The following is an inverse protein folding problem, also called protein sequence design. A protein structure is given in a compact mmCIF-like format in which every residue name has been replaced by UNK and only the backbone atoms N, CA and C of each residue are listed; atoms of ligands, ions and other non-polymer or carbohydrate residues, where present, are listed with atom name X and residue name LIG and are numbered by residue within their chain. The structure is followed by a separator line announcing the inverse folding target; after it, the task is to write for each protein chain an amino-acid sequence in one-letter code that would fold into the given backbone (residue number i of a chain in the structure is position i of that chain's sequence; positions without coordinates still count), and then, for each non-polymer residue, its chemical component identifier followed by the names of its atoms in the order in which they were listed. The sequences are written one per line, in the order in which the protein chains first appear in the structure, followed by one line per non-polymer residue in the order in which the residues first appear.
data_IF_181181808512
#
_entry.id   IF_181181808512
#
_cell.length_a   1.000
_cell.length_b   1.000
_cell.length_c   1.000
_cell.angle_alpha   90.00
_cell.angle_beta   90.00
_cell.angle_gamma   90.00
#
_symmetry.space_group_name_H-M   'P 1'
#
loop_
_entity.id
_entity.type
_entity.pdbx_description
1 polymer ?
#
# COMPACT_ATOMS: atom_id res chain seq x y z
N UNK A 1 35.93 34.52 20.41
CA UNK A 1 34.92 33.29 20.54
C UNK A 1 33.94 34.14 21.20
N UNK A 2 32.69 34.19 20.86
CA UNK A 2 31.78 34.27 21.94
C UNK A 2 30.95 33.92 22.76
N UNK A 3 30.49 33.93 23.73
CA UNK A 3 29.75 33.02 24.48
C UNK A 3 29.03 32.11 23.94
N UNK A 4 28.18 32.67 22.68
CA UNK A 4 27.62 31.77 21.89
C UNK A 4 28.43 30.90 20.90
N UNK A 5 29.53 30.73 21.22
CA UNK A 5 30.75 29.86 19.86
C UNK A 5 30.78 28.83 20.71
N UNK A 6 31.01 28.76 22.02
CA UNK A 6 31.23 27.43 23.20
C UNK A 6 30.41 27.10 23.59
N UNK A 7 28.85 27.84 23.48
CA UNK A 7 27.51 26.94 23.69
C UNK A 7 27.53 26.19 22.85
N UNK A 8 27.69 26.46 21.36
CA UNK A 8 27.05 25.62 20.25
C UNK A 8 28.45 24.47 20.22
N UNK A 9 29.11 24.15 20.65
CA UNK A 9 30.47 23.28 20.46
C UNK A 9 29.89 22.31 22.00
N UNK A 10 29.93 23.13 23.34
CA UNK A 10 30.28 22.23 24.31
C UNK A 10 29.31 22.37 25.73
N UNK A 11 28.37 23.57 25.49
CA UNK A 11 27.15 24.13 26.24
C UNK A 11 25.51 24.92 25.95
N UNK A 12 25.34 23.56 25.06
CA UNK A 12 23.98 24.00 24.34
C UNK A 12 23.25 23.27 25.84
N UNK A 13 22.13 24.25 26.30
CA UNK A 13 21.05 24.13 27.17
C UNK A 13 20.37 22.43 27.35
N UNK A 14 20.34 22.32 25.83
CA UNK A 14 19.73 20.47 25.57
C UNK A 14 20.53 19.38 26.81
N UNK A 15 21.76 19.49 26.50
CA UNK A 15 22.96 18.47 27.34
C UNK A 15 22.25 18.35 28.85
N UNK A 16 21.40 19.37 29.42
CA UNK A 16 20.88 19.44 30.73
C UNK A 16 19.39 19.75 31.07
N UNK A 17 18.85 20.32 29.84
CA UNK A 17 17.65 20.56 29.82
C UNK A 17 17.09 20.12 28.48
N UNK A 18 15.56 19.02 28.93
CA UNK A 18 14.80 18.44 27.64
C UNK A 18 14.65 19.09 26.73
N UNK A 19 14.81 18.54 25.70
CA UNK A 19 14.05 19.31 24.61
C UNK A 19 12.63 19.18 24.82
N UNK A 20 12.13 20.94 24.18
CA UNK A 20 10.73 20.97 23.84
C UNK A 20 9.65 19.98 23.46
N UNK A 21 8.80 19.69 24.39
CA UNK A 21 7.60 18.77 23.88
C UNK A 21 6.38 18.90 23.95
N UNK A 22 6.15 19.59 24.86
CA UNK A 22 5.19 19.97 25.07
C UNK A 22 4.09 21.53 24.87
N UNK A 23 4.97 22.00 24.87
CA UNK A 23 4.87 24.00 24.90
C UNK A 23 5.42 24.53 23.77
N UNK A 24 5.23 25.08 23.07
CA UNK A 24 5.98 26.10 22.22
C UNK A 24 6.55 27.15 22.65
N UNK A 25 7.92 26.97 22.14
CA UNK A 25 8.91 27.64 22.99
C UNK A 25 9.67 28.90 22.80
N UNK A 26 9.32 29.97 23.74
CA UNK A 26 9.58 31.17 23.84
C UNK A 26 10.32 31.89 22.82
N UNK A 27 12.03 30.94 23.09
CA UNK A 27 12.83 31.39 22.29
C UNK A 27 13.21 29.78 20.79
N UNK A 28 14.09 30.39 20.31
CA UNK A 28 14.06 29.58 19.12
C UNK A 28 15.63 28.81 19.11
N UNK A 29 15.91 28.11 18.66
CA UNK A 29 17.37 27.47 18.40
C UNK A 29 18.33 28.01 17.48
N UNK A 30 19.58 27.52 17.37
CA UNK A 30 20.04 27.52 16.08
C UNK A 30 20.29 26.44 15.28
N UNK A 31 19.99 26.70 14.24
CA UNK A 31 19.83 25.73 13.10
C UNK A 31 20.58 24.72 13.11
N UNK A 32 21.96 24.58 13.38
CA UNK A 32 23.03 23.51 14.37
C UNK A 32 22.62 22.75 15.39
N UNK A 33 21.61 23.40 16.19
CA UNK A 33 21.37 22.28 17.34
C UNK A 33 20.40 22.13 17.06
N UNK A 34 19.21 22.51 16.32
CA UNK A 34 17.76 21.65 15.75
C UNK A 34 18.19 20.71 15.24
N UNK A 35 19.35 20.85 13.89
CA UNK A 35 19.44 20.00 13.27
C UNK A 35 19.85 18.12 14.54
N UNK A 36 21.14 18.72 15.24
CA UNK A 36 21.41 17.61 16.11
C UNK A 36 20.71 17.04 17.08
N UNK A 37 19.51 17.96 17.12
CA UNK A 37 18.47 17.30 18.32
C UNK A 37 17.62 16.22 17.85
N UNK A 38 17.22 16.62 15.94
CA UNK A 38 16.86 15.76 15.49
C UNK A 38 17.59 14.41 15.12
N UNK A 39 18.59 14.96 14.95
CA UNK A 39 19.58 13.55 14.45
C UNK A 39 19.68 12.60 15.68
N UNK A 40 19.81 13.02 16.75
CA UNK A 40 19.89 11.96 17.95
C UNK A 40 18.75 11.59 18.46
N UNK A 41 17.70 12.03 18.20
CA UNK A 41 16.16 11.41 17.95
C UNK A 41 16.29 10.15 16.64
N UNK A 42 16.32 11.02 15.64
CA UNK A 42 15.97 9.94 14.61
C UNK A 42 17.24 8.46 14.41
N UNK A 43 18.37 8.84 15.09
CA UNK A 43 19.09 7.99 15.45
C UNK A 43 18.80 6.39 15.86
N UNK A 44 17.30 6.58 17.06
CA UNK A 44 17.01 5.30 18.48
C UNK A 44 15.89 4.94 16.55
N UNK A 45 15.76 5.01 15.22
CA UNK A 45 14.45 4.04 14.79
C UNK A 45 15.29 3.40 14.24
N UNK A 46 14.62 2.13 13.45
CA UNK A 46 14.98 1.49 12.90
C UNK A 46 15.46 1.34 11.09
N UNK A 47 16.43 0.31 11.16
CA UNK A 47 17.09 0.30 9.87
C UNK A 47 16.10 -0.18 8.40
N UNK A 48 15.47 0.87 7.89
CA UNK A 48 14.83 0.73 6.87
C UNK A 48 15.02 -0.77 5.85
N UNK A 49 16.04 -1.04 5.97
CA UNK A 49 16.49 -1.90 4.96
C UNK A 49 16.09 -3.18 5.59
N UNK A 50 16.38 -3.74 6.89
CA UNK A 50 15.91 -5.14 7.23
C UNK A 50 14.48 -4.74 7.72
N UNK A 51 13.71 -3.90 7.54
CA UNK A 51 12.23 -3.46 7.63
C UNK A 51 11.41 -4.17 6.60
N UNK A 52 10.82 -5.66 6.78
CA UNK A 52 10.43 -6.87 5.74
C UNK A 52 8.82 -6.66 6.16
N UNK A 53 8.50 -5.47 7.45
CA UNK A 53 7.13 -5.29 7.42
C UNK A 53 6.41 -4.58 6.27
N UNK A 54 7.23 -3.46 5.86
CA UNK A 54 6.53 -2.13 5.10
C UNK A 54 6.44 -2.72 3.23
N UNK A 55 5.56 -2.15 2.65
CA UNK A 55 5.55 -2.37 1.20
C UNK A 55 6.14 -0.64 0.77
N UNK A 56 6.89 0.09 1.64
CA UNK A 56 7.19 1.12 1.00
C UNK A 56 8.70 1.10 0.96
N UNK A 57 8.73 2.15 -0.20
CA UNK A 57 10.05 2.78 -1.13
C UNK A 57 11.02 3.23 0.31
N UNK A 58 12.27 2.53 0.24
CA UNK A 58 12.98 3.35 1.46
C UNK A 58 14.24 3.93 0.37
N UNK A 59 14.50 3.83 -0.77
CA UNK A 59 15.65 3.60 -1.55
C UNK A 59 15.33 4.39 -2.88
N UNK A 60 15.98 5.56 -3.44
CA UNK A 60 15.93 5.88 -4.74
C UNK A 60 17.26 6.50 -5.35
N UNK A 61 17.47 6.70 -6.72
CA UNK A 61 18.80 7.03 -7.41
C UNK A 61 19.07 8.71 -6.62
N UNK A 62 20.27 9.00 -6.67
CA UNK A 62 20.91 10.04 -6.35
C UNK A 62 19.47 11.54 -6.88
N UNK A 63 20.15 11.23 -8.39
CA UNK A 63 19.40 11.86 -9.27
C UNK A 63 17.82 12.04 -8.76
N UNK A 64 17.22 10.99 -8.55
CA UNK A 64 15.44 11.37 -8.68
C UNK A 64 15.54 11.95 -6.91
N UNK A 65 16.46 11.81 -6.20
CA UNK A 65 16.76 12.40 -4.40
C UNK A 65 16.89 13.66 -4.59
N UNK A 66 17.78 14.23 -5.81
CA UNK A 66 17.67 15.92 -6.22
C UNK A 66 16.93 16.46 -6.42
N UNK A 67 15.92 15.52 -7.70
CA UNK A 67 14.50 16.16 -8.37
C UNK A 67 13.66 16.41 -6.75
N UNK A 68 13.69 15.68 -5.96
CA UNK A 68 12.49 15.67 -5.27
C UNK A 68 13.18 17.03 -4.27
N UNK A 69 14.18 17.01 -3.75
CA UNK A 69 14.81 18.22 -3.46
C UNK A 69 14.21 19.59 -3.90
N UNK A 70 15.14 19.35 -4.52
CA UNK A 70 14.84 21.13 -5.73
C UNK A 70 13.50 21.48 -6.08
N UNK A 71 12.57 20.65 -5.42
CA UNK A 71 10.95 21.10 -5.94
C UNK A 71 9.98 20.69 -4.85
N UNK A 72 10.27 20.83 -3.73
CA UNK A 72 9.77 20.29 -2.80
C UNK A 72 8.34 21.76 -2.20
N UNK A 73 9.51 23.22 -3.16
CA UNK A 73 8.44 24.04 -3.20
C UNK A 73 7.19 23.99 -3.95
N UNK A 74 7.22 23.31 -4.96
CA UNK A 74 5.99 23.69 -5.94
C UNK A 74 4.78 22.90 -5.20
N UNK A 75 3.59 24.00 -5.13
CA UNK A 75 2.14 23.74 -4.77
C UNK A 75 2.03 23.30 -6.21
N UNK A 76 1.08 22.31 -5.74
CA UNK A 76 0.48 21.33 -7.43
C UNK A 76 -0.57 22.04 -7.64
N UNK A 77 -1.25 22.54 -6.72
CA UNK A 77 -2.63 23.30 -7.04
C UNK A 77 -2.50 24.38 -7.93
N UNK A 78 -1.15 24.54 -7.99
CA UNK A 78 -1.27 26.01 -8.87
C UNK A 78 -0.77 25.72 -10.12
N UNK A 79 -1.63 25.68 -10.81
CA UNK A 79 -1.34 25.31 -12.38
C UNK A 79 -1.11 26.50 -13.19
N UNK A 80 -1.36 27.65 -12.52
CA UNK A 80 -1.03 28.73 -13.71
C UNK A 80 0.61 28.84 -13.20
N UNK A 81 1.11 28.67 -12.29
CA UNK A 81 2.19 28.58 -11.86
C UNK A 81 3.47 27.81 -12.70
N UNK A 82 2.55 26.25 -12.08
CA UNK A 82 3.63 24.86 -12.33
C UNK A 82 3.29 24.42 -13.41
N UNK A 83 2.48 25.36 -14.60
CA UNK A 83 1.32 24.27 -15.86
C UNK A 83 2.65 22.87 -16.45
N UNK A 84 3.77 22.95 -16.12
CA UNK A 84 4.30 21.57 -16.43
C UNK A 84 4.37 20.52 -15.35
N UNK A 85 4.25 20.98 -14.37
CA UNK A 85 3.97 19.92 -13.22
C UNK A 85 3.13 19.47 -13.50
N UNK A 86 1.45 19.94 -13.50
CA UNK A 86 0.05 19.12 -13.91
C UNK A 86 0.67 18.47 -15.13
N UNK A 87 0.75 19.03 -16.35
CA UNK A 87 1.08 17.95 -17.74
C UNK A 87 1.51 16.87 -17.08
N UNK A 88 3.16 16.69 -16.02
CA UNK A 88 3.50 15.65 -15.88
C UNK A 88 2.91 14.54 -15.19
N UNK A 89 1.66 14.89 -14.54
CA UNK A 89 0.91 14.39 -14.30
C UNK A 89 -0.03 13.17 -14.75
N UNK A 90 -0.80 14.30 -15.76
CA UNK A 90 -1.47 13.64 -16.43
C UNK A 90 -0.61 12.70 -17.91
N UNK A 91 0.41 13.28 -18.08
CA UNK A 91 1.32 11.99 -18.69
C UNK A 91 1.82 10.75 -17.79
N UNK A 92 2.11 10.61 -16.34
CA UNK A 92 1.62 9.55 -15.57
C UNK A 92 0.42 9.06 -15.96
N UNK A 93 -0.90 9.77 -15.64
CA UNK A 93 -1.99 9.32 -15.62
C UNK A 93 -2.49 8.03 -16.85
N UNK A 94 -1.82 8.98 -17.81
CA UNK A 94 -1.79 8.40 -19.25
C UNK A 94 -1.11 7.28 -19.11
N UNK A 95 0.53 7.06 -18.91
CA UNK A 95 1.38 6.10 -19.34
C UNK A 95 0.48 4.70 -18.17
N UNK A 96 -0.04 4.99 -17.17
CA UNK A 96 -0.39 4.06 -16.44
C UNK A 96 -2.12 3.52 -16.97
N UNK A 97 -3.00 4.29 -17.52
CA UNK A 97 -3.74 4.03 -18.46
C UNK A 97 -3.44 2.85 -19.53
N UNK A 98 -2.70 3.45 -20.29
CA UNK A 98 -1.74 2.41 -21.08
C UNK A 98 -1.31 0.83 -20.68
N UNK A 99 -0.63 1.14 -19.54
CA UNK A 99 0.10 0.20 -18.57
C UNK A 99 -1.07 -0.98 -18.11
N UNK A 100 -2.54 -0.66 -17.82
CA UNK A 100 -3.26 -1.16 -17.96
C UNK A 100 -4.73 -1.47 -18.42
N UNK A 101 -4.13 -1.41 -19.57
CA UNK A 101 -4.99 -1.91 -20.87
C UNK A 101 -6.57 -1.08 -20.94
N UNK A 102 -6.19 0.50 -20.45
CA UNK A 102 -7.58 1.23 -20.58
C UNK A 102 -7.96 1.30 -22.48
N UNK A 103 -8.97 1.38 -22.65
CA UNK A 103 -9.92 0.90 -24.17
C UNK A 103 -9.98 2.34 -24.48
N UNK A 104 -9.76 3.72 -23.87
CA UNK A 104 -10.06 5.19 -24.29
C UNK A 104 -9.75 6.38 -23.99
N UNK A 105 -10.17 6.84 -24.34
CA UNK A 105 -10.03 8.28 -23.31
C UNK A 105 -10.38 8.42 -22.19
N UNK A 106 -9.36 8.51 -20.96
CA UNK A 106 -9.12 8.11 -19.52
C UNK A 106 -9.11 9.27 -19.17
N UNK A 107 -9.38 9.51 -17.39
CA UNK A 107 -9.30 10.14 -16.52
C UNK A 107 -8.67 9.51 -15.02
N UNK A 108 -7.89 10.48 -14.26
CA UNK A 108 -7.05 9.93 -13.20
C UNK A 108 -6.52 11.16 -13.11
N UNK A 109 -5.67 10.99 -11.31
CA UNK A 109 -5.55 11.63 -10.71
C UNK A 109 -4.05 10.91 -9.78
N UNK A 110 -3.31 12.29 -9.55
CA UNK A 110 -2.09 11.55 -8.41
C UNK A 110 -2.87 11.92 -7.17
N UNK A 111 -2.02 11.38 -6.18
CA UNK A 111 -3.28 11.36 -5.25
C UNK A 111 -1.78 11.28 -3.91
N UNK A 112 -2.18 10.83 -2.42
CA UNK A 112 -0.91 11.23 -1.08
C UNK A 112 -0.65 9.88 -0.94
N UNK A 113 -1.27 9.06 -1.46
CA UNK A 113 -1.09 6.98 -1.84
C UNK A 113 -2.67 6.74 -2.28
N UNK A 114 -2.90 5.21 -1.74
CA UNK A 114 -3.86 4.52 -2.19
C UNK A 114 -5.14 5.16 -1.25
N UNK A 115 -4.81 5.14 0.18
CA UNK A 115 -5.92 6.05 0.78
C UNK A 115 -6.98 6.78 -0.07
N UNK A 116 -6.55 7.94 -0.17
CA UNK A 116 -7.00 8.67 -1.09
C UNK A 116 -7.86 8.04 -1.99
N UNK A 117 -7.12 7.40 -3.01
CA UNK A 117 -7.32 6.97 -3.80
C UNK A 117 -8.58 6.17 -4.10
N UNK A 118 -8.78 5.63 -2.73
CA UNK A 118 -9.43 4.37 -2.68
C UNK A 118 -10.78 5.21 -2.35
N UNK A 119 -10.76 6.34 -1.50
CA UNK A 119 -11.59 7.04 -1.42
C UNK A 119 -12.28 7.97 -2.28
N UNK A 120 -11.72 8.35 -3.10
CA UNK A 120 -12.01 8.80 -4.28
C UNK A 120 -12.77 7.85 -5.83
N UNK A 121 -11.95 6.75 -5.54
CA UNK A 121 -12.48 5.80 -6.54
C UNK A 121 -13.79 5.59 -5.76
N UNK A 122 -14.04 4.82 -4.88
CA UNK A 122 -15.32 4.18 -3.96
C UNK A 122 -16.58 5.45 -4.15
N UNK A 123 -15.91 6.78 -3.73
CA UNK A 123 -16.99 7.69 -4.04
C UNK A 123 -17.80 7.94 -5.04
N UNK A 124 -16.65 7.74 -6.45
CA UNK A 124 -17.15 8.20 -7.74
C UNK A 124 -17.81 6.62 -8.17
N UNK A 125 -18.33 5.61 -7.53
CA UNK A 125 -19.00 4.31 -7.41
C UNK A 125 -20.32 4.53 -6.87
N UNK A 126 -20.42 5.27 -5.68
CA UNK A 126 -21.63 5.53 -4.74
C UNK A 126 -22.57 7.00 -5.63
N UNK A 127 -21.20 7.66 -6.07
CA UNK A 127 -22.06 9.07 -6.56
C UNK A 127 -22.81 8.45 -8.45
N UNK A 128 -22.15 7.69 -8.83
CA UNK A 128 -22.57 6.91 -9.98
C UNK A 128 -24.05 5.55 -9.78
N UNK A 129 -23.66 5.16 -9.08
CA UNK A 129 -24.94 4.65 -8.39
C UNK A 129 -25.89 5.54 -7.98
N UNK A 130 -25.78 6.39 -7.35
CA UNK A 130 -27.07 7.55 -6.69
C UNK A 130 -27.55 7.91 -7.76
N UNK A 131 -26.56 8.98 -8.87
CA UNK A 131 -27.47 8.91 -10.18
C UNK A 131 -28.35 7.77 -11.31
N UNK A 132 -27.52 6.94 -11.21
CA UNK A 132 -28.97 5.68 -11.98
C UNK A 132 -29.99 5.61 -11.58
N UNK A 133 -29.70 5.46 -10.55
CA UNK A 133 -31.37 4.99 -8.71
C UNK A 133 -32.14 6.74 -8.78
N UNK A 134 -31.37 7.29 -9.08
CA UNK A 134 -32.40 8.58 -9.13
C UNK A 134 -33.12 8.78 -10.61
N UNK A 135 -32.31 8.62 -11.77
CA UNK A 135 -33.02 9.05 -12.56
C UNK A 135 -33.52 7.61 -12.97
N UNK A 136 -33.94 6.75 -12.41
CA UNK A 136 -35.04 5.58 -12.54
C UNK A 136 -36.45 5.86 -11.26
N UNK A 137 -36.06 7.42 -10.64
CA UNK A 137 -36.59 7.46 -9.70
C UNK A 137 -36.94 6.59 -8.45
N UNK A 138 -35.84 5.30 -8.42
CA UNK A 138 -35.38 4.33 -7.47
C UNK A 138 -35.08 5.42 -5.96
N UNK A 139 -35.25 4.34 -5.01
CA UNK A 139 -34.63 5.51 -3.50
C UNK A 139 -33.16 4.83 -3.25
N UNK A 140 -32.32 6.23 -3.08
CA UNK A 140 -30.87 6.20 -2.72
C UNK A 140 -30.64 6.10 -1.14
N UNK A 141 -30.77 5.43 -0.88
CA UNK A 141 -30.78 4.98 0.74
C UNK A 141 -30.34 3.65 1.21
N UNK A 142 -29.15 3.24 2.34
CA UNK A 142 -28.39 2.30 2.74
C UNK A 142 -27.50 1.32 1.38
N UNK A 143 -26.58 2.48 0.66
CA UNK A 143 -25.53 1.74 -0.27
C UNK A 143 -24.73 0.86 0.21
N UNK A 144 -24.70 -0.18 -0.40
CA UNK A 144 -23.55 -1.57 0.39
C UNK A 144 -22.08 -1.15 -0.88
N UNK A 145 -21.35 -2.13 -0.06
CA UNK A 145 -19.85 -2.38 -1.21
C UNK A 145 -19.61 -3.47 -0.54
N UNK A 146 -19.24 -4.34 -1.69
CA UNK A 146 -18.55 -5.95 -1.04
C UNK A 146 -17.38 -6.01 -1.20
N UNK A 147 -16.86 -6.48 -0.32
CA UNK A 147 -15.24 -6.88 -0.26
C UNK A 147 -14.61 -8.06 0.46
N UNK A 148 -13.81 -8.48 0.52
CA UNK A 148 -12.90 -9.54 0.85
C UNK A 148 -12.64 -9.37 2.19
N UNK A 149 -12.56 -10.17 3.41
CA UNK A 149 -11.95 -9.73 4.93
C UNK A 149 -10.88 -9.45 5.06
N UNK A 150 -9.85 -9.48 3.65
CA UNK A 150 -8.62 -8.98 3.90
C UNK A 150 -8.29 -7.75 3.64
N UNK A 151 -8.95 -7.18 2.93
CA UNK A 151 -8.71 -5.74 2.01
C UNK A 151 -8.27 -5.21 3.49
N UNK A 152 -7.53 -3.85 3.31
CA UNK A 152 -6.39 -3.02 4.09
C UNK A 152 -7.63 -2.01 4.57
N UNK A 153 -7.65 -1.83 6.13
CA UNK A 153 -8.78 -0.66 7.30
C UNK A 153 -9.12 0.79 6.26
N UNK A 154 -8.43 1.04 5.33
CA UNK A 154 -9.27 2.02 4.71
C UNK A 154 -10.59 1.67 3.74
N UNK A 155 -10.72 0.72 3.55
CA UNK A 155 -12.19 0.11 2.93
C UNK A 155 -13.29 0.16 3.86
N UNK A 156 -13.11 -0.13 5.09
CA UNK A 156 -14.01 -0.25 6.31
C UNK A 156 -14.09 1.40 6.73
N UNK A 157 -13.10 2.48 6.80
CA UNK A 157 -13.07 3.62 6.63
C UNK A 157 -14.18 4.51 6.02
N UNK A 158 -13.69 4.41 4.64
CA UNK A 158 -14.44 4.68 3.39
C UNK A 158 -15.57 4.48 4.02
N UNK A 159 -16.47 3.10 4.58
CA UNK A 159 -17.92 2.63 4.36
C UNK A 159 -18.63 3.51 6.07
N UNK A 160 -17.72 3.72 6.70
CA UNK A 160 -18.01 4.04 7.91
C UNK A 160 -17.78 5.55 7.46
N UNK A 161 -16.74 7.00 7.11
CA UNK A 161 -16.98 8.22 6.83
C UNK A 161 -17.75 8.52 5.75
N UNK A 162 -18.45 7.85 4.68
CA UNK A 162 -19.46 8.10 3.74
C UNK A 162 -20.97 7.39 3.68
N UNK A 163 -21.17 7.13 5.08
CA UNK A 163 -22.47 6.18 5.06
C UNK A 163 -22.63 5.13 3.65
N UNK A 164 -21.55 4.27 3.87
CA UNK A 164 -21.88 2.78 3.31
C UNK A 164 -22.09 1.56 4.03
N UNK A 165 -22.81 0.90 3.81
CA UNK A 165 -22.65 -0.43 4.25
C UNK A 165 -21.91 -1.94 4.36
N UNK A 166 -20.94 -2.03 4.78
CA UNK A 166 -19.96 -2.82 4.32
C UNK A 166 -20.54 -4.30 4.06
N UNK A 167 -20.46 -5.00 3.02
CA UNK A 167 -20.55 -6.81 2.70
C UNK A 167 -19.18 -7.52 2.32
N UNK A 168 -18.92 -7.59 3.86
CA UNK A 168 -17.62 -8.33 4.21
C UNK A 168 -17.75 -9.41 3.75
N UNK A 169 -16.94 -10.16 2.72
CA UNK A 169 -16.45 -11.51 2.29
C UNK A 169 -15.88 -12.49 3.29
N UNK A 170 -16.21 -13.09 4.18
CA UNK A 170 -15.27 -14.03 5.10
C UNK A 170 -14.46 -15.02 4.10
N UNK A 171 -12.92 -14.57 4.92
CA UNK A 171 -12.61 -15.41 4.34
C UNK A 171 -11.84 -17.72 5.22
N UNK A 172 -11.40 -17.77 4.83
CA UNK A 172 -11.27 -19.50 5.18
C UNK A 172 -10.20 -19.48 5.71
N UNK A 173 -9.68 -20.84 6.01
CA UNK A 173 -8.08 -21.42 6.62
C UNK A 173 -7.30 -21.74 5.08
N UNK A 174 -8.17 -22.27 4.49
CA UNK A 174 -7.73 -22.53 2.90
C UNK A 174 -7.85 -21.35 2.08
N UNK A 175 -8.72 -20.57 2.33
CA UNK A 175 -8.74 -19.50 1.09
C UNK A 175 -8.76 -18.16 2.03
N UNK A 176 -7.62 -17.50 0.67
CA UNK A 176 -7.14 -16.54 1.15
C UNK A 176 -7.95 -15.21 0.46
N UNK A 177 -8.30 -15.65 -0.76
CA UNK A 177 -8.84 -14.50 -1.88
C UNK A 177 -10.32 -14.87 -2.00
N UNK A 178 -11.23 -13.53 -2.69
CA UNK A 178 -12.48 -13.72 -3.05
C UNK A 178 -12.88 -14.46 -4.35
N UNK A 179 -13.82 -14.89 -4.82
CA UNK A 179 -14.42 -15.07 -6.45
C UNK A 179 -15.95 -15.23 -6.34
N UNK A 180 -15.95 -15.28 -7.59
CA UNK A 180 -17.80 -14.97 -7.71
C UNK A 180 -18.52 -15.73 -6.91
N UNK A 181 -18.44 -16.84 -6.58
CA UNK A 181 -18.97 -17.88 -5.51
C UNK A 181 -19.30 -16.97 -3.95
N UNK A 182 -18.27 -16.47 -3.53
CA UNK A 182 -18.29 -15.81 -2.28
C UNK A 182 -19.02 -14.46 -2.91
N UNK A 183 -18.60 -13.82 -3.64
CA UNK A 183 -19.12 -12.41 -3.66
C UNK A 183 -20.84 -12.21 -4.48
N UNK A 184 -21.41 -13.40 -4.89
CA UNK A 184 -22.71 -13.42 -5.25
C UNK A 184 -24.19 -13.10 -4.23
N UNK A 185 -23.75 -13.56 -2.96
CA UNK A 185 -24.99 -13.84 -2.06
C UNK A 185 -24.67 -12.46 -0.90
N UNK A 186 -23.88 -11.36 -1.60
CA UNK A 186 -23.87 -9.84 -1.11
C UNK A 186 -24.10 -9.32 -1.86
N UNK A 187 -24.26 -9.17 -3.86
CA UNK A 187 -24.98 -7.97 -4.01
C UNK A 187 -26.01 -8.29 -4.31
N UNK A 188 -26.75 -6.59 -4.33
CA UNK A 188 -28.09 -6.58 -4.48
C UNK A 188 -28.40 -5.12 -5.44
N UNK A 189 -29.77 -4.56 -5.38
CA UNK A 189 -29.78 -3.19 -6.15
C UNK A 189 -29.30 -2.08 -5.33
N UNK A 190 -28.74 -2.46 -4.01
CA UNK A 190 -28.32 -1.12 -3.34
C UNK A 190 -26.76 -1.20 -3.30
N UNK A 191 -25.94 -2.54 -4.23
CA UNK A 191 -25.10 -2.63 -4.43
C UNK A 191 -23.63 -1.56 -5.25
N UNK A 192 -23.59 -0.57 -5.04
CA UNK A 192 -22.51 0.29 -5.20
C UNK A 192 -21.36 -0.15 -6.25
N UNK A 193 -20.41 -0.91 -5.81
CA UNK A 193 -19.49 -1.82 -6.43
C UNK A 193 -18.79 -3.20 -5.76
N UNK A 194 -18.18 -3.74 -6.53
CA UNK A 194 -17.27 -5.09 -5.64
C UNK A 194 -15.95 -4.58 -5.41
N UNK A 195 -15.05 -4.49 -5.06
CA UNK A 195 -13.14 -4.40 -4.80
C UNK A 195 -13.22 -5.68 -5.09
N UNK A 196 -11.99 -5.52 -5.45
CA UNK A 196 -11.34 -6.83 -5.74
C UNK A 196 -9.89 -6.64 -5.78
N UNK A 197 -9.18 -6.85 -5.15
CA UNK A 197 -7.42 -6.54 -4.51
C UNK A 197 -6.17 -7.80 -5.30
N UNK A 198 -5.34 -6.84 -5.89
CA UNK A 198 -4.57 -7.30 -6.63
C UNK A 198 -3.24 -7.58 -6.01
N UNK A 199 -2.53 -8.06 -5.32
CA UNK A 199 -1.80 -8.21 -4.17
C UNK A 199 -2.08 -7.75 -2.98
N UNK A 200 -2.97 -9.14 -2.10
CA UNK A 200 -3.40 -8.80 -0.67
C UNK A 200 -2.21 -8.82 0.31
N UNK A 201 -2.22 -7.97 0.92
CA UNK A 201 -1.49 -7.58 2.76
C UNK A 201 -0.89 -8.44 3.57
N UNK A 202 -2.07 -9.88 3.73
CA UNK A 202 -1.15 -10.83 4.03
C UNK A 202 -0.36 -11.54 2.93
N UNK A 203 -1.03 -12.74 1.96
CA UNK A 203 -0.81 -13.80 1.60
C UNK A 203 -0.29 -12.98 0.19
N UNK A 204 -0.41 -12.13 -0.64
CA UNK A 204 0.44 -11.32 -1.62
C UNK A 204 -0.37 -11.70 -2.57
N UNK A 205 -1.61 -12.63 -2.57
CA UNK A 205 -2.55 -13.04 -4.07
C UNK A 205 -3.03 -12.03 -4.45
N UNK A 206 -4.07 -12.77 -5.62
CA UNK A 206 -5.04 -11.49 -6.45
C UNK A 206 -6.19 -12.70 -5.98
N UNK A 207 -7.24 -11.52 -5.98
CA UNK A 207 -8.83 -12.24 -6.36
C UNK A 207 -9.13 -12.70 -7.33
N UNK A 208 -10.27 -13.25 -7.98
CA UNK A 208 -10.27 -13.87 -9.34
C UNK A 208 -11.29 -13.02 -9.91
N UNK A 209 -10.45 -11.81 -10.37
CA UNK A 209 -10.65 -10.53 -11.02
C UNK A 209 -11.97 -11.01 -12.01
N UNK A 210 -11.24 -12.44 -13.16
CA UNK A 210 -11.65 -12.33 -13.99
C UNK A 210 -13.02 -13.29 -13.61
N UNK A 211 -13.03 -14.18 -12.55
CA UNK A 211 -14.66 -14.57 -12.26
C UNK A 211 -15.79 -13.41 -11.80
N UNK A 212 -15.04 -12.58 -11.20
CA UNK A 212 -15.96 -11.75 -10.72
C UNK A 212 -16.68 -10.97 -11.88
N UNK A 213 -15.22 -10.15 -12.26
CA UNK A 213 -15.87 -9.92 -13.77
C UNK A 213 -17.20 -10.55 -14.88
N UNK A 214 -17.32 -11.79 -14.73
CA UNK A 214 -18.05 -12.41 -15.28
C UNK A 214 -19.61 -12.60 -14.60
N UNK A 215 -19.38 -13.17 -13.32
CA UNK A 215 -20.51 -12.86 -12.94
C UNK A 215 -21.17 -11.54 -13.05
N UNK A 216 -20.67 -10.21 -12.49
CA UNK A 216 -21.18 -9.10 -12.40
C UNK A 216 -22.06 -8.91 -13.97
N UNK A 217 -21.16 -9.22 -15.06
CA UNK A 217 -21.81 -9.07 -16.59
C UNK A 217 -22.71 -10.04 -16.16
N UNK A 218 -23.20 -11.10 -16.05
CA UNK A 218 -24.38 -12.05 -16.04
C UNK A 218 -25.30 -11.62 -15.09
N UNK A 219 -25.01 -11.44 -13.85
CA UNK A 219 -26.29 -10.35 -13.36
C UNK A 219 -26.63 -9.17 -13.90
N UNK A 220 -26.16 -8.36 -14.84
CA UNK A 220 -26.33 -7.34 -15.26
C UNK A 220 -27.60 -7.56 -16.69
N UNK A 221 -27.22 -8.77 -17.34
CA UNK A 221 -28.13 -9.19 -18.09
C UNK A 221 -29.31 -9.82 -17.13
N UNK A 222 -29.73 -10.21 -16.53
CA UNK A 222 -30.10 -11.33 -15.60
C UNK A 222 -31.07 -10.22 -14.99
N UNK A 223 -30.61 -9.81 -14.20
CA UNK A 223 -31.30 -8.80 -13.13
C UNK A 223 -31.45 -7.21 -13.60
N UNK A 224 -30.86 -6.45 -14.65
CA UNK A 224 -30.51 -5.74 -15.05
C UNK A 224 -29.65 -4.58 -13.69
N UNK A 225 -28.82 -5.26 -13.30
CA UNK A 225 -27.83 -4.16 -11.98
C UNK A 225 -26.81 -4.29 -12.45
N UNK A 226 -26.23 -3.08 -13.09
CA UNK A 226 -24.72 -2.40 -13.46
C UNK A 226 -23.92 -2.61 -12.62
N UNK A 227 -23.29 -3.32 -11.68
CA UNK A 227 -22.31 -3.34 -10.88
C UNK A 227 -20.75 -3.29 -11.14
N UNK A 228 -19.98 -2.06 -10.97
CA UNK A 228 -18.29 -2.19 -11.58
C UNK A 228 -17.26 -2.63 -9.99
N UNK A 229 -16.74 -2.85 -10.82
CA UNK A 229 -15.60 -3.76 -9.91
C UNK A 229 -14.45 -2.20 -9.91
N UNK A 230 -14.14 -2.02 -8.43
CA UNK A 230 -12.98 -1.69 -8.45
C UNK A 230 -11.62 -2.42 -7.89
N UNK A 231 -10.83 -2.05 -8.64
CA UNK A 231 -9.45 -3.34 -8.44
C UNK A 231 -8.37 -1.98 -7.39
N UNK A 232 -8.31 -2.63 -5.89
CA UNK A 232 -7.74 -2.16 -5.42
C UNK A 232 -5.99 -2.90 -5.42
N UNK A 233 -5.30 -2.53 -6.67
CA UNK A 233 -4.05 -2.39 -6.69
C UNK A 233 -3.10 -1.89 -6.42
N UNK A 234 -2.56 -1.35 -4.71
CA UNK A 234 -2.35 -0.75 -4.10
C UNK A 234 -0.98 -1.39 -4.32
N UNK A 235 -0.94 -2.44 -4.13
CA UNK A 235 0.43 -2.94 -4.57
C UNK A 235 0.61 -4.02 -5.76
N UNK A 236 -0.17 -4.67 -6.05
CA UNK A 236 0.15 -5.60 -7.63
C UNK A 236 -0.05 -4.58 -8.33
N UNK A 237 -0.18 -3.17 -8.60
CA UNK A 237 -0.64 -2.83 -9.62
C UNK A 237 0.78 -2.35 -10.80
N UNK A 238 1.39 -2.47 -9.80
CA UNK A 238 3.06 -2.39 -10.21
C UNK A 238 3.67 -3.68 -10.20
N UNK A 239 3.19 -4.85 -9.69
CA UNK A 239 3.98 -5.53 -9.81
C UNK A 239 2.86 -7.08 -11.13
N UNK A 240 1.95 -7.42 -11.37
CA UNK A 240 1.36 -7.43 -12.13
C UNK A 240 1.88 -7.32 -13.46
N UNK A 241 1.75 -6.36 -14.19
CA UNK A 241 2.37 -5.92 -15.16
C UNK A 241 3.52 -6.17 -15.85
N UNK A 242 3.93 -6.30 -14.94
CA UNK A 242 5.56 -7.08 -15.29
C UNK A 242 6.16 -8.48 -14.74
N UNK A 243 5.71 -8.78 -14.22
CA UNK A 243 5.40 -10.22 -13.93
C UNK A 243 4.55 -11.17 -14.54
N UNK A 244 3.59 -10.73 -14.81
CA UNK A 244 2.24 -11.27 -15.17
C UNK A 244 1.56 -11.09 -16.10
N UNK A 245 2.22 -10.43 -17.48
CA UNK A 245 1.31 -9.50 -18.30
C UNK A 245 0.29 -10.34 -18.66
N UNK A 246 0.19 -11.66 -18.86
CA UNK A 246 -1.12 -12.02 -19.52
C UNK A 246 -2.18 -12.10 -18.66
N UNK A 247 -1.77 -11.96 -17.45
CA UNK A 247 -3.03 -12.30 -16.16
C UNK A 247 -3.97 -10.92 -16.48
N UNK A 248 -5.57 -11.32 -16.72
CA UNK A 248 -6.23 -10.51 -16.30
C UNK A 248 -6.95 -9.75 -15.34
N UNK A 249 -6.69 -8.48 -15.07
CA UNK A 249 -7.05 -7.86 -13.70
C UNK A 249 -7.53 -7.10 -13.59
N UNK A 250 -7.04 -6.09 -14.72
CA UNK A 250 -7.03 -4.59 -15.59
C UNK A 250 -8.44 -4.51 -16.15
N UNK A 251 -8.39 -2.42 -17.08
CA UNK A 251 -9.24 -2.68 -17.94
C UNK A 251 -10.19 -3.56 -19.08
N UNK A 252 -8.93 -4.92 -19.37
CA UNK A 252 -9.14 -5.83 -20.27
C UNK A 252 -11.09 -6.67 -19.90
N UNK A 253 -11.17 -6.64 -18.47
CA UNK A 253 -11.78 -6.73 -17.58
C UNK A 253 -13.15 -5.46 -17.93
N UNK A 254 -14.63 -5.75 -18.29
CA UNK A 254 -15.38 -4.94 -19.10
C UNK A 254 -16.18 -4.24 -17.43
N UNK A 255 -15.88 -5.12 -16.35
CA UNK A 255 -16.93 -4.38 -15.11
C UNK A 255 -15.75 -3.34 -14.43
N UNK A 256 -14.51 -3.59 -15.09
CA UNK A 256 -13.28 -2.99 -14.08
C UNK A 256 -13.34 -1.56 -14.37
N UNK A 257 -13.88 -0.73 -13.36
CA UNK A 257 -14.09 0.96 -14.20
C UNK A 257 -13.20 1.65 -13.24
N UNK A 258 -12.12 1.34 -12.29
CA UNK A 258 -11.41 2.33 -11.60
C UNK A 258 -10.04 1.26 -10.73
N UNK A 259 -9.30 1.49 -10.73
CA UNK A 259 -8.11 1.44 -10.14
C UNK A 259 -7.38 1.80 -9.18
N UNK A 260 -7.00 1.69 -8.26
CA UNK A 260 -5.79 2.56 -7.20
C UNK A 260 -4.32 1.34 -7.48
N UNK A 261 -2.95 2.53 -7.82
CA UNK A 261 -1.96 1.86 -7.61
C UNK A 261 -0.87 2.84 -6.75
N UNK A 262 -0.58 2.01 -5.61
CA UNK A 262 0.97 3.22 -4.52
C UNK A 262 1.96 3.67 -4.99
N UNK A 263 2.33 4.71 -5.44
CA UNK A 263 3.91 5.01 -6.03
C UNK A 263 4.55 4.40 -5.28
N UNK A 264 4.89 4.94 -3.85
CA UNK A 264 5.54 4.57 -2.94
C UNK A 264 5.52 3.57 -2.45
N UNK A 265 4.67 2.12 -3.02
CA UNK A 265 5.11 0.87 -2.91
C UNK A 265 6.43 0.32 -4.14
N UNK A 266 5.46 -0.23 -4.99
CA UNK A 266 6.46 -0.95 -6.11
C UNK A 266 6.27 -0.10 -7.53
N UNK A 267 6.18 1.54 -6.78
CA UNK A 267 6.00 2.36 -7.94
C UNK A 267 7.67 2.61 -7.47
N UNK A 268 8.12 2.08 -6.79
CA UNK A 268 9.94 2.42 -6.13
C UNK A 268 10.13 4.20 -5.86
N UNK A 269 8.78 4.88 -5.46
CA UNK A 269 8.94 6.63 -5.11
C UNK A 269 8.72 6.45 -3.75
N UNK A 270 9.51 7.52 -2.91
CA UNK A 270 9.76 7.70 -1.67
C UNK A 270 7.80 7.98 -1.43
N UNK A 271 7.54 7.88 -0.17
CA UNK A 271 6.02 8.03 -0.03
C UNK A 271 5.31 9.04 -0.08
N UNK A 272 4.10 9.28 -0.08
CA UNK A 272 3.44 10.44 -0.89
C UNK A 272 2.72 10.61 -2.08
N UNK A 273 2.74 9.18 -2.76
CA UNK A 273 2.64 9.52 -4.12
C UNK A 273 1.33 8.02 -4.18
N UNK A 274 0.32 8.38 -4.96
CA UNK A 274 -0.70 7.18 -5.65
C UNK A 274 -1.41 7.54 -6.88
N UNK A 275 -1.88 6.90 -7.29
CA UNK A 275 -2.60 7.04 -8.44
C UNK A 275 -4.42 6.69 -8.37
N UNK A 276 -5.18 6.88 -8.92
CA UNK A 276 -6.27 6.57 -9.17
C UNK A 276 -6.33 7.13 -10.90
N UNK A 277 -7.09 5.62 -11.20
CA UNK A 277 -7.24 5.49 -12.98
C UNK A 277 -8.31 5.20 -12.62
N UNK A 278 -9.37 5.84 -14.22
CA UNK A 278 -10.44 5.51 -13.81
C UNK A 278 -10.63 5.04 -15.63
N UNK A 279 -11.34 3.75 -15.89
CA UNK A 279 -11.73 2.78 -17.28
C UNK A 279 -11.52 4.15 -18.39
N UNK A 280 -13.02 4.92 -17.96
CA UNK A 280 -13.31 5.98 -18.52
C UNK A 280 -13.58 7.32 -18.30
N UNK A 281 -13.32 8.47 -19.05
CA UNK A 281 -13.74 10.07 -18.31
C UNK A 281 -15.30 9.34 -17.61
N UNK A 282 -16.22 8.71 -18.39
CA UNK A 282 -17.58 8.60 -18.14
C UNK A 282 -17.61 8.14 -16.57
N UNK A 283 -16.42 7.13 -16.48
CA UNK A 283 -16.85 6.42 -14.62
C UNK A 283 -16.37 7.63 -13.61
N UNK A 284 -15.57 8.51 -13.88
CA UNK A 284 -15.97 9.52 -12.95
C UNK A 284 -16.77 10.24 -12.56
N UNK A 285 -17.29 10.07 -11.68
CA UNK A 285 -18.81 10.82 -11.49
C UNK A 285 -18.53 12.83 -11.45
N UNK A 286 -19.35 13.33 -12.40
CA UNK A 286 -19.30 15.01 -12.04
C UNK A 286 -19.42 15.39 -11.22
N UNK A 287 -20.29 14.80 -10.28
CA UNK A 287 -20.49 15.85 -9.14
C UNK A 287 -19.16 15.90 -8.05
N UNK A 288 -18.37 15.30 -8.21
CA UNK A 288 -17.24 15.03 -7.80
C UNK A 288 -16.31 15.76 -7.95
N UNK A 289 -16.31 16.37 -9.18
CA UNK A 289 -15.28 17.04 -10.32
C UNK A 289 -15.97 18.88 -9.19
N UNK A 290 -15.20 19.59 -8.72
CA UNK A 290 -14.99 21.18 -8.15
C UNK A 290 -14.53 21.73 -8.97
N UNK A 291 -14.82 23.15 -9.39
CA UNK A 291 -14.30 24.48 -10.16
C UNK A 291 -14.09 24.77 -9.83
N UNK A 292 -12.78 25.60 -9.22
CA UNK A 292 -11.96 26.65 -8.53
C UNK A 292 -11.61 27.78 -9.52
N UNK A 293 -11.58 29.11 -9.29
CA UNK A 293 -11.43 30.19 -9.86
C UNK A 293 -10.40 30.86 -9.03
N UNK A 294 -9.47 29.96 -8.54
CA UNK A 294 -8.66 30.58 -7.39
C UNK A 294 -7.75 31.60 -7.15
N UNK A 295 -7.14 31.13 -8.93
CA UNK A 295 -5.93 32.05 -9.36
C UNK A 295 -6.22 32.35 -10.71
N UNK A 296 -7.01 33.12 -11.14
CA UNK A 296 -7.86 33.81 -12.16
C UNK A 296 -7.87 32.63 -13.37
N UNK A 297 -7.77 31.28 -13.57
CA UNK A 297 -8.72 30.42 -14.33
C UNK A 297 -9.47 29.48 -13.54
N UNK A 298 -10.14 28.96 -14.62
CA UNK A 298 -11.24 27.86 -13.99
C UNK A 298 -10.38 26.29 -13.88
N UNK A 299 -10.18 25.72 -12.74
CA UNK A 299 -9.27 24.77 -12.84
C UNK A 299 -9.89 23.88 -12.30
N UNK A 300 -10.19 22.49 -13.36
CA UNK A 300 -11.29 20.94 -12.44
C UNK A 300 -10.24 20.45 -11.16
N UNK A 301 -10.95 20.15 -9.46
CA UNK A 301 -9.91 19.71 -8.60
C UNK A 301 -11.32 18.25 -8.39
N UNK A 302 -10.85 17.08 -8.03
CA UNK A 302 -11.66 15.79 -7.78
C UNK A 302 -10.45 15.57 -6.64
N UNK A 303 -9.65 16.13 -6.23
CA UNK A 303 -8.96 15.51 -5.13
C UNK A 303 -9.21 15.67 -3.86
N UNK A 304 -9.04 15.06 -2.69
CA UNK A 304 -9.06 15.33 -1.16
C UNK A 304 -8.68 16.46 -0.19
N UNK A 305 -7.32 16.69 -0.95
CA UNK A 305 -6.43 17.44 -0.42
C UNK A 305 -6.21 18.70 -1.71
N UNK A 306 -6.45 20.08 -1.21
CA UNK A 306 -5.79 21.01 -2.23
C UNK A 306 -4.77 21.51 -2.22
N UNK A 307 -3.57 22.03 -1.26
CA UNK A 307 -2.56 22.25 -1.57
C UNK A 307 -1.68 21.03 -1.22
N UNK A 308 -0.54 20.62 -1.89
CA UNK A 308 0.05 19.25 -2.06
C UNK A 308 1.20 19.63 -2.91
N UNK A 309 2.54 18.84 -2.36
CA UNK A 309 3.71 19.10 -3.51
C UNK A 309 3.31 18.09 -4.75
N UNK A 310 4.34 18.70 -5.79
CA UNK A 310 4.48 17.92 -7.06
C UNK A 310 5.74 17.02 -6.80
N UNK A 311 6.94 17.42 -5.85
CA UNK A 311 7.81 16.63 -6.05
C UNK A 311 7.54 15.07 -6.08
N UNK A 312 7.07 14.22 -5.32
CA UNK A 312 6.60 13.14 -5.65
C UNK A 312 5.96 12.65 -7.48
N UNK A 313 5.55 13.40 -7.52
CA UNK A 313 4.80 13.31 -9.09
C UNK A 313 5.86 13.01 -10.13
N UNK A 314 6.74 14.36 -9.98
CA UNK A 314 8.35 14.57 -11.00
C UNK A 314 8.78 13.22 -10.68
N UNK A 315 8.98 12.95 -9.65
CA UNK A 315 10.09 11.77 -8.86
C UNK A 315 9.22 10.36 -9.78
N UNK A 316 7.87 10.17 -9.63
CA UNK A 316 7.58 8.96 -10.54
C UNK A 316 7.64 9.27 -11.77
N UNK A 317 7.37 10.44 -12.39
CA UNK A 317 7.84 10.22 -13.79
C UNK A 317 8.96 10.07 -14.23
N UNK A 318 10.26 10.30 -13.47
CA UNK A 318 11.59 10.40 -13.51
C UNK A 318 11.78 8.33 -13.40
N UNK A 319 11.27 7.92 -12.70
CA UNK A 319 11.51 6.64 -12.21
C UNK A 319 10.44 6.06 -13.73
N UNK A 320 9.28 6.24 -14.50
CA UNK A 320 8.78 5.77 -15.59
C UNK A 320 9.68 5.67 -16.65
N UNK A 321 10.32 7.13 -16.84
CA UNK A 321 11.05 7.37 -17.81
C UNK A 321 12.49 6.49 -17.76
N UNK A 322 12.82 6.49 -16.65
CA UNK A 322 14.58 5.90 -16.48
C UNK A 322 14.46 4.40 -16.58
N UNK A 323 13.38 3.82 -16.00
CA UNK A 323 13.26 2.11 -16.04
C UNK A 323 12.32 2.08 -17.16
N UNK A 324 11.38 2.88 -17.68
CA UNK A 324 10.76 1.62 -18.59
C UNK A 324 10.30 0.38 -18.35
N UNK A 325 9.88 -0.53 -19.29
CA UNK A 325 9.44 -1.81 -18.90
C UNK A 325 10.29 -2.65 -18.59
N UNK A 326 11.20 -2.44 -19.06
CA UNK A 326 11.99 -3.22 -19.24
C UNK A 326 12.84 -3.27 -17.85
N UNK A 327 13.12 -2.25 -17.61
CA UNK A 327 13.92 -2.01 -15.90
C UNK A 327 12.94 -2.54 -15.16
N UNK A 328 11.62 -1.68 -14.75
CA UNK A 328 10.33 -2.50 -14.05
C UNK A 328 10.39 -4.01 -13.59
N UNK A 329 10.51 -4.56 -15.16
CA UNK A 329 10.05 -6.09 -15.39
C UNK A 329 11.45 -6.42 -13.94
N UNK A 330 12.81 -6.24 -14.84
CA UNK A 330 14.00 -6.42 -14.08
C UNK A 330 14.07 -6.38 -12.65
N UNK A 331 13.72 -5.81 -12.50
CA UNK A 331 13.51 -5.35 -10.53
C UNK A 331 12.60 -5.69 -10.08
N UNK A 332 11.44 -5.93 -10.76
CA UNK A 332 10.31 -7.44 -10.49
C UNK A 332 10.98 -8.75 -9.96
N UNK A 333 11.59 -9.11 -11.28
CA UNK A 333 11.83 -10.78 -11.16
C UNK A 333 12.77 -10.87 -10.26
N UNK A 334 13.45 -9.39 -10.24
CA UNK A 334 15.04 -9.89 -8.84
C UNK A 334 14.22 -10.22 -7.57
N UNK A 335 13.33 -9.23 -7.21
CA UNK A 335 12.33 -9.34 -5.97
C UNK A 335 12.08 -10.58 -5.93
N UNK A 336 11.37 -11.52 -7.31
CA UNK A 336 10.57 -12.75 -6.94
C UNK A 336 11.43 -13.77 -7.03
N UNK A 337 12.71 -13.56 -8.03
CA UNK A 337 13.48 -14.67 -8.01
C UNK A 337 14.07 -14.80 -5.83
N UNK A 338 14.52 -13.70 -5.54
CA UNK A 338 15.13 -13.83 -3.91
C UNK A 338 13.84 -14.30 -3.11
N UNK A 339 12.59 -13.84 -3.17
CA UNK A 339 11.31 -14.28 -2.65
C UNK A 339 11.09 -15.74 -2.71
N UNK A 340 11.35 -16.35 -4.14
CA UNK A 340 11.26 -17.90 -4.26
C UNK A 340 12.52 -18.47 -3.37
N UNK A 341 13.56 -18.03 -3.74
CA UNK A 341 14.69 -18.26 -2.75
C UNK A 341 14.53 -18.43 -1.12
N UNK A 342 14.05 -17.45 -0.62
CA UNK A 342 13.30 -17.41 0.92
C UNK A 342 12.65 -18.52 1.29
N UNK A 343 11.36 -18.78 0.67
CA UNK A 343 10.62 -19.66 0.42
C UNK A 343 10.99 -20.97 0.12
N UNK A 344 12.20 -21.56 -0.64
CA UNK A 344 12.45 -22.60 -0.79
C UNK A 344 13.63 -22.98 0.37
N UNK A 345 14.21 -22.03 0.80
CA UNK A 345 15.61 -22.42 2.28
C UNK A 345 13.97 -22.97 3.10
N UNK A 346 12.84 -22.22 3.74
CA UNK A 346 11.95 -22.35 4.61
C UNK A 346 11.39 -23.46 4.54
N UNK A 347 11.09 -24.01 3.62
CA UNK A 347 10.79 -25.23 3.41
C UNK A 347 11.43 -26.46 3.35
N UNK A 348 12.71 -26.15 2.98
CA UNK A 348 14.05 -26.96 2.91
C UNK A 348 14.28 -27.27 4.49
N UNK A 349 14.04 -26.56 5.30
CA UNK A 349 14.28 -26.70 6.53
C UNK A 349 13.53 -27.85 7.41
N UNK A 350 12.28 -27.84 7.12
CA UNK A 350 11.25 -28.79 7.40
C UNK A 350 10.14 -28.00 8.76
N UNK A 351 11.19 -26.88 8.97
CA UNK A 351 10.48 -26.14 10.42
C UNK A 351 8.92 -25.39 9.68
N UNK A 352 8.71 -24.76 8.66
CA UNK A 352 8.35 -24.13 7.80
C UNK A 352 7.21 -24.42 6.89
N UNK A 353 5.71 -24.71 6.74
CA UNK A 353 4.96 -24.21 5.69
C UNK A 353 4.85 -22.76 5.50
N UNK A 354 5.45 -22.75 3.58
CA UNK A 354 5.43 -21.95 2.73
C UNK A 354 3.80 -21.56 2.19
N UNK A 355 3.07 -20.54 1.94
CA UNK A 355 1.84 -20.01 2.13
C UNK A 355 1.75 -19.69 0.27
N UNK A 356 0.95 -20.49 -0.22
CA UNK A 356 0.78 -20.36 -1.70
C UNK A 356 1.80 -19.35 -2.85
N UNK A 357 2.43 -20.24 -2.48
CA UNK A 357 4.08 -19.72 -3.35
C UNK A 357 4.07 -20.67 -5.06
N UNK A 358 3.17 -21.21 -5.12
CA UNK A 358 2.85 -22.01 -6.57
C UNK A 358 1.90 -20.67 -7.38
N UNK A 359 1.35 -20.06 -6.71
CA UNK A 359 0.49 -19.35 -7.44
C UNK A 359 0.50 -17.85 -7.72
N UNK A 360 0.25 -16.77 -8.84
CA UNK A 360 0.24 -15.44 -9.08
C UNK A 360 0.73 -14.83 -7.29
N UNK A 361 1.72 -14.09 -7.31
CA UNK A 361 1.56 -13.66 -5.81
C UNK A 361 2.93 -12.21 -5.75
N UNK A 362 2.70 -10.98 -5.03
CA UNK A 362 3.74 -10.33 -4.59
C UNK A 362 4.80 -11.00 -4.34
N UNK A 363 6.23 -10.25 -4.41
CA UNK A 363 7.20 -10.76 -3.83
C UNK A 363 7.74 -10.67 -2.17
N UNK A 364 6.85 -11.44 -1.96
CA UNK A 364 6.95 -11.87 -0.55
C UNK A 364 6.52 -13.28 -0.50
N UNK A 365 7.46 -13.43 0.75
CA UNK A 365 6.60 -15.01 1.23
C UNK A 365 6.16 -14.71 2.44
N UNK A 366 4.71 -15.69 2.78
CA UNK A 366 4.04 -15.61 3.86
C UNK A 366 4.51 -17.38 4.54
N UNK A 367 4.16 -17.48 5.76
CA UNK A 367 5.02 -19.09 6.18
C UNK A 367 4.48 -18.85 7.88
N UNK A 368 4.33 -20.27 8.10
CA UNK A 368 3.76 -20.77 9.32
C UNK A 368 4.85 -21.63 9.55
N UNK A 369 4.96 -22.19 11.40
CA UNK A 369 5.37 -23.29 11.89
C UNK A 369 5.02 -24.57 11.40
N UNK A 370 5.51 -25.52 10.98
CA UNK A 370 4.37 -26.82 11.32
C UNK A 370 4.59 -27.77 12.28
N UNK A 371 3.74 -28.34 12.64
CA UNK A 371 3.82 -29.26 14.28
C UNK A 371 3.74 -28.33 15.86
N UNK A 372 3.80 -28.83 16.84
CA UNK A 372 3.89 -28.51 17.88
C UNK A 372 4.80 -27.79 18.44
N UNK A 373 5.50 -27.04 18.84
CA UNK A 373 6.32 -25.88 19.20
C UNK A 373 5.66 -25.36 20.90
N UNK A 374 7.04 -25.00 21.47
CA UNK A 374 6.53 -24.48 22.95
C UNK A 374 6.76 -22.88 22.63
N UNK A 375 6.67 -22.21 21.47
CA UNK A 375 6.55 -20.99 21.18
C UNK A 375 6.05 -21.00 19.67
N UNK A 376 5.74 -19.53 19.12
CA UNK A 376 4.67 -19.43 18.12
C UNK A 376 5.80 -18.45 17.04
N UNK A 377 4.69 -17.99 16.03
CA UNK A 377 5.47 -16.93 15.50
C UNK A 377 6.24 -15.99 15.66
N UNK A 378 5.03 -15.17 16.76
CA UNK A 378 5.46 -13.38 17.21
C UNK A 378 6.82 -14.01 18.07
N UNK A 379 6.80 -15.40 18.61
CA UNK A 379 8.12 -15.56 19.68
C UNK A 379 9.45 -15.28 18.84
N UNK A 380 9.54 -15.78 17.39
CA UNK A 380 10.39 -15.75 16.23
C UNK A 380 10.47 -14.27 15.53
N UNK A 381 9.08 -13.77 15.47
CA UNK A 381 9.70 -12.17 15.07
C UNK A 381 10.46 -11.22 16.40
N UNK A 382 9.81 -11.45 17.66
CA UNK A 382 10.38 -10.87 18.43
C UNK A 382 11.78 -11.35 18.40
N UNK A 383 12.13 -12.26 18.85
CA UNK A 383 13.66 -12.95 18.52
C UNK A 383 14.69 -12.24 17.23
N UNK A 384 13.86 -12.13 16.13
CA UNK A 384 14.68 -11.45 14.98
C UNK A 384 14.83 -10.15 14.85
N UNK A 385 13.90 -9.26 15.62
CA UNK A 385 13.94 -8.12 15.92
C UNK A 385 14.96 -7.72 17.32
N UNK A 386 15.07 -8.29 18.33
CA UNK A 386 15.68 -7.94 19.40
C UNK A 386 17.11 -7.98 19.33
N UNK A 387 17.08 -9.82 18.39
CA UNK A 387 18.59 -9.76 18.02
C UNK A 387 19.26 -9.61 17.09
N UNK A 388 18.81 -9.18 15.89
CA UNK A 388 19.26 -9.21 14.66
C UNK A 388 18.72 -8.22 14.00
N UNK A 389 17.43 -7.21 14.46
CA UNK A 389 17.06 -5.95 13.86
C UNK A 389 16.37 -6.40 12.56
N UNK A 390 16.16 -7.68 12.45
CA UNK A 390 14.88 -7.27 11.48
C UNK A 390 13.63 -7.39 11.58
N UNK A 391 12.60 -6.68 11.06
CA UNK A 391 11.44 -6.49 11.26
C UNK A 391 10.43 -7.23 10.41
N UNK A 392 10.48 -8.83 10.84
CA UNK A 392 9.63 -9.83 10.43
C UNK A 392 7.97 -9.70 11.29
N UNK A 393 6.97 -9.50 10.86
CA UNK A 393 5.78 -8.94 11.11
C UNK A 393 5.09 -10.81 11.59
N UNK A 394 4.47 -10.73 12.48
CA UNK A 394 3.90 -11.98 13.25
C UNK A 394 2.12 -11.61 13.46
N UNK A 395 1.39 -12.53 12.70
CA UNK A 395 0.07 -12.10 13.05
C UNK A 395 -1.36 -13.08 12.48
N UNK A 396 -2.07 -12.92 12.60
CA UNK A 396 -3.39 -13.66 12.70
C UNK A 396 -3.76 -13.50 11.53
N UNK A 397 -4.64 -14.29 10.56
CA UNK A 397 -5.44 -13.85 9.28
C UNK A 397 -6.72 -13.12 9.93
N UNK A 398 -7.42 -12.10 9.10
CA UNK A 398 -8.58 -11.64 9.24
C UNK A 398 -9.79 -12.93 9.42
N UNK A 399 -10.68 -12.49 9.86
CA UNK A 399 -11.78 -12.97 10.49
C UNK A 399 -11.95 -14.13 9.79
N UNK A 400 -12.49 -15.59 10.63
CA UNK A 400 -12.54 -16.70 9.84
C UNK A 400 -11.57 -17.45 9.35
N UNK A 401 -10.14 -17.07 9.36
CA UNK A 401 -9.17 -17.64 9.39
C UNK A 401 -7.69 -17.23 10.76
N UNK A 402 -8.57 -16.72 12.13
CA UNK A 402 -7.76 -16.03 12.87
C UNK A 402 -7.10 -17.46 14.09
N UNK A 403 -7.17 -18.50 13.45
CA UNK A 403 -6.79 -19.55 13.71
C UNK A 403 -5.14 -20.09 12.93
N UNK A 404 -5.18 -19.26 11.67
CA UNK A 404 -3.98 -19.47 10.93
C UNK A 404 -2.86 -18.06 11.25
N UNK A 405 -1.85 -18.25 12.40
CA UNK A 405 -0.50 -17.41 12.72
C UNK A 405 -0.03 -17.66 11.39
N UNK A 406 0.32 -16.21 10.80
CA UNK A 406 1.87 -16.34 9.98
C UNK A 406 2.62 -15.86 10.07
N UNK A 407 4.22 -15.80 9.70
CA UNK A 407 5.03 -14.70 9.98
C UNK A 407 5.32 -14.17 8.07
N UNK A 408 5.39 -12.85 7.79
CA UNK A 408 5.34 -12.39 6.38
C UNK A 408 6.39 -11.90 6.10
N UNK A 409 6.93 -11.93 5.30
CA UNK A 409 8.60 -11.17 4.91
C UNK A 409 8.17 -10.72 3.43
N UNK A 410 8.60 -9.66 3.44
CA UNK A 410 8.47 -9.24 2.47
C UNK A 410 9.83 -8.45 1.58
N UNK A 411 9.95 -8.95 0.31
CA UNK A 411 11.41 -8.72 -0.41
C UNK A 411 11.61 -7.14 -1.03
N UNK A 412 12.17 -6.84 -0.80
CA UNK A 412 12.53 -5.08 -1.54
C UNK A 412 13.13 -5.31 -2.28
N UNK A 413 13.26 -4.44 -3.11
CA UNK A 413 14.20 -4.07 -3.98
C UNK A 413 15.83 -3.46 -3.63
N UNK A 414 15.80 -3.30 -2.70
CA UNK A 414 17.33 -3.50 -2.00
C UNK A 414 17.52 -5.02 -1.03
N UNK A 415 17.14 -5.42 -1.19
CA UNK A 415 17.31 -7.13 -0.58
C UNK A 415 18.29 -7.77 -1.31
N UNK A 416 19.32 -7.90 -1.40
CA UNK A 416 20.48 -8.87 -2.40
C UNK A 416 20.24 -10.62 -1.92
N UNK A 417 20.66 -11.09 -2.98
CA UNK A 417 20.65 -12.56 -2.26
C UNK A 417 21.31 -12.85 -1.09
N UNK A 418 22.45 -12.55 -0.50
CA UNK A 418 23.10 -12.44 0.33
C UNK A 418 22.26 -12.00 1.88
N UNK A 419 21.63 -10.97 1.65
CA UNK A 419 20.67 -10.67 2.62
C UNK A 419 19.61 -11.65 2.64
N UNK A 420 19.24 -12.50 1.50
CA UNK A 420 18.37 -13.65 1.85
C UNK A 420 18.47 -14.47 2.76
N UNK A 421 19.76 -15.05 2.01
CA UNK A 421 20.57 -16.21 2.58
C UNK A 421 20.66 -16.36 4.77
N UNK A 422 21.44 -14.44 4.78
CA UNK A 422 21.42 -14.17 6.12
C UNK A 422 20.03 -14.14 6.57
N UNK A 423 19.18 -14.06 6.45
CA UNK A 423 17.61 -13.72 6.90
C UNK A 423 17.36 -15.03 7.38
N UNK A 424 17.16 -16.22 6.21
CA UNK A 424 17.20 -17.95 6.27
C UNK A 424 18.08 -18.10 7.65
N UNK A 425 19.32 -17.86 7.66
CA UNK A 425 20.42 -18.60 8.82
C UNK A 425 19.66 -17.97 10.03
N UNK A 426 19.42 -16.52 10.13
CA UNK A 426 18.67 -15.78 11.30
C UNK A 426 17.32 -16.14 11.87
N UNK A 427 16.77 -16.83 10.61
CA UNK A 427 15.42 -17.54 11.49
C UNK A 427 15.75 -18.54 11.95
N UNK A 428 16.48 -19.68 11.05
CA UNK A 428 17.05 -20.64 11.81
C UNK A 428 17.33 -20.79 12.95
N UNK A 429 18.52 -19.61 13.51
CA UNK A 429 19.34 -19.63 14.99
C UNK A 429 18.05 -19.08 15.68
N UNK A 430 17.06 -18.31 15.13
CA UNK A 430 16.06 -18.03 16.43
C UNK A 430 14.90 -18.91 16.85
N UNK A 431 14.41 -19.76 15.71
CA UNK A 431 13.83 -21.25 16.02
C UNK A 431 15.06 -21.93 16.95
N UNK A 432 16.08 -22.33 16.96
CA UNK A 432 17.04 -23.23 17.57
C UNK A 432 17.13 -21.98 18.79
N UNK A 433 17.37 -20.94 19.19
CA UNK A 433 17.40 -20.44 20.28
C UNK A 433 16.26 -20.56 21.48
N UNK A 434 14.83 -20.54 20.87
CA UNK A 434 13.95 -20.86 21.49
C UNK A 434 13.29 -22.39 21.67
N UNK A 435 13.78 -23.37 20.88
CA UNK A 435 13.75 -24.53 20.96
C UNK A 435 14.48 -25.19 22.52
N UNK A 436 15.84 -24.21 22.69
CA UNK A 436 16.58 -24.15 23.50
C UNK A 436 16.13 -23.30 24.87
N UNK A 437 15.50 -22.93 24.69
CA UNK A 437 15.06 -21.83 25.97
C UNK A 437 13.44 -22.60 26.34
N UNK A 438 13.01 -23.60 25.58
CA UNK A 438 11.93 -24.09 25.96
C UNK A 438 10.26 -22.57 25.70
N UNK A 439 10.48 -22.00 24.95
CA UNK A 439 9.93 -20.42 24.60
C UNK A 439 10.38 -19.47 24.93
N UNK A 440 9.24 -18.41 24.63
CA UNK A 440 9.62 -16.80 25.19
C UNK A 440 8.70 -16.81 26.88
N UNK A 441 10.19 -15.90 27.58
CA UNK A 441 9.06 -15.74 28.85
C UNK A 441 8.33 -14.73 29.00
N UNK A 442 7.28 -15.14 30.10
CA UNK A 442 6.57 -13.81 30.32
C UNK A 442 6.94 -12.05 30.13
N UNK A 443 8.01 -12.23 30.89
CA UNK A 443 8.72 -10.76 30.36
C UNK A 443 8.83 -10.40 29.29
N UNK A 444 9.47 -11.14 28.23
CA UNK A 444 9.17 -10.96 26.70
C UNK A 444 8.19 -10.79 26.00
N UNK A 445 7.22 -11.72 26.31
CA UNK A 445 5.81 -11.88 25.64
C UNK A 445 5.69 -10.29 26.11
N UNK A 446 5.21 -9.79 27.39
CA UNK A 446 4.96 -8.39 27.71
C UNK A 446 5.83 -7.04 26.90
N UNK A 447 6.83 -7.71 26.63
CA UNK A 447 7.66 -6.57 25.92
C UNK A 447 6.82 -6.74 24.30
N UNK A 448 6.68 -7.95 23.81
CA UNK A 448 6.10 -8.03 22.38
C UNK A 448 4.50 -7.43 22.45
N UNK A 449 3.86 -7.15 23.51
CA UNK A 449 3.05 -7.18 23.22
C UNK A 449 2.72 -4.76 23.18
N UNK A 450 3.77 -4.36 24.09
CA UNK A 450 3.94 -3.19 23.85
C UNK A 450 4.22 -2.43 22.37
N UNK A 451 5.22 -3.27 21.98
CA UNK A 451 6.15 -3.24 20.54
C UNK A 451 5.02 -3.41 19.73
N UNK A 452 4.13 -4.33 19.22
CA UNK A 452 2.93 -4.32 18.30
C UNK A 452 1.75 -3.16 18.92
N UNK A 453 2.15 -2.34 19.41
CA UNK A 453 1.19 -1.02 19.11
C UNK A 453 0.62 0.08 17.77
N UNK A 454 0.62 -1.16 16.76
CA UNK A 454 -0.10 -0.68 15.53
C UNK A 454 -1.37 -0.93 15.75
#
# INVERSE_FOLDING_TARGET
MTKSDVAALFGNRFLTEPAPSETFPEEGMTATDTMRLLDEDLVMEGDPQRNLATFVTTWMEPEAQRIIAENLHRNFIDHAEYPISAEIEQRCVRMLADLFHAPGKTTGCRTQGSSEAIMLGALSLKWKWRERRQAANLSVDRPNLVFGGDVHVVWEKFCRYFDVEPRIVPLAEDKYTIGPQDVEPHIDENTIGVVAVVGTTFTGHKDDVVGIDKLLRDVRKERDLDIPIHVDGASGGFVWPFLYPDSKWDFRLEQVRSINVSGHKYGLVYPGIGWLVFREESDLAKDLVFYENYLGKTDATFTLNFSTGASMVLAQYYNFVRLGRQGYTYVMETMQKNAHALADNLRSSGRFEVIGSDLEQLPLVAFRLTGEHAYDESDIAWQLSAERGWMVPAYTLPPNAERVKILRALVKETLSREQIERLTQDIADACDTLDHKGGTTKGERAQIKRGTGY
#
